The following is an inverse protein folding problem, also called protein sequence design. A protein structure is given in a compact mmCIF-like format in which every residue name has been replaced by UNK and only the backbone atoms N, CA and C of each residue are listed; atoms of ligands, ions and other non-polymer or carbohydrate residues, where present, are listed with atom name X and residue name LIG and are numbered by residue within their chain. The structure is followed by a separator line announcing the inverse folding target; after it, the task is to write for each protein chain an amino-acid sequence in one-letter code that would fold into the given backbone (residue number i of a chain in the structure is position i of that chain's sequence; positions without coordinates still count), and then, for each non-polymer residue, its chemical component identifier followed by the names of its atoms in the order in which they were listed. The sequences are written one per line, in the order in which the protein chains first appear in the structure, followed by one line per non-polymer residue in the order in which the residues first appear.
data_IF_676941427779
#
_entry.id   IF_676941427779
#
_cell.length_a   1.000
_cell.length_b   1.000
_cell.length_c   1.000
_cell.angle_alpha   90.00
_cell.angle_beta   90.00
_cell.angle_gamma   90.00
#
_symmetry.space_group_name_H-M   'P 1'
#
loop_
_entity.id
_entity.type
_entity.pdbx_description
1 polymer ?
#
# COMPACT_ATOMS: atom_id res chain seq x y z
N UNK A 1 -0.72 -2.19 24.27
CA UNK A 1 -0.01 -1.49 25.25
C UNK A 1 1.18 -2.11 26.07
N UNK A 2 0.60 -3.05 26.66
CA UNK A 2 1.89 -3.82 27.54
C UNK A 2 2.66 -3.74 27.12
N UNK A 3 3.10 -4.15 26.18
CA UNK A 3 4.32 -4.65 25.51
C UNK A 3 5.17 -3.01 24.99
N UNK A 4 4.45 -1.69 24.66
CA UNK A 4 4.84 -0.47 24.58
C UNK A 4 5.45 -0.36 25.85
N UNK A 5 4.78 -0.30 26.68
CA UNK A 5 4.92 0.21 28.06
C UNK A 5 6.40 -0.96 28.28
N UNK A 6 6.37 -1.88 28.18
CA UNK A 6 7.95 -2.79 28.34
C UNK A 6 9.06 -2.22 27.16
N UNK A 7 8.98 -1.60 26.29
CA UNK A 7 9.98 -1.46 25.43
C UNK A 7 10.36 -0.28 25.94
N UNK A 8 9.32 0.70 26.01
CA UNK A 8 9.63 2.22 26.85
C UNK A 8 10.46 2.14 28.38
N UNK A 9 10.16 1.15 28.94
CA UNK A 9 11.05 0.72 30.10
C UNK A 9 12.01 -0.36 29.75
N UNK A 10 12.65 -0.61 28.87
CA UNK A 10 13.65 -1.09 28.77
C UNK A 10 13.45 -2.85 29.08
N UNK A 11 12.38 -3.22 29.16
CA UNK A 11 11.97 -4.46 29.90
C UNK A 11 11.23 -5.83 28.43
N UNK A 12 11.54 -5.31 26.85
CA UNK A 12 11.44 -6.01 25.79
C UNK A 12 12.53 -4.76 24.93
N UNK A 13 12.89 -5.90 23.96
CA UNK A 13 13.94 -5.55 22.60
C UNK A 13 12.95 -4.89 21.27
N UNK A 14 13.55 -4.20 20.72
CA UNK A 14 12.91 -4.31 19.30
C UNK A 14 12.62 -5.35 18.70
N UNK A 15 13.99 -6.45 18.78
CA UNK A 15 13.67 -7.78 18.05
C UNK A 15 12.43 -8.35 18.56
N UNK A 16 12.17 -8.90 19.81
CA UNK A 16 11.21 -9.48 20.42
C UNK A 16 9.55 -8.51 20.21
N UNK A 17 9.59 -7.34 19.35
CA UNK A 17 8.88 -6.55 19.11
C UNK A 17 8.27 -6.97 17.76
N UNK A 18 9.43 -7.15 16.91
CA UNK A 18 9.39 -7.01 15.38
C UNK A 18 7.76 -7.87 14.75
N UNK A 19 7.19 -8.94 15.39
CA UNK A 19 6.07 -9.68 14.65
C UNK A 19 4.88 -8.54 14.58
N UNK A 20 5.17 -7.30 15.70
CA UNK A 20 4.21 -6.52 15.51
C UNK A 20 4.35 -5.41 15.16
N UNK A 21 5.09 -4.82 14.12
CA UNK A 21 5.21 -3.75 13.58
C UNK A 21 4.36 -3.23 12.35
N UNK A 22 3.42 -4.39 11.67
CA UNK A 22 2.94 -4.25 10.88
C UNK A 22 1.32 -4.52 11.60
N UNK A 23 1.25 -3.95 12.66
CA UNK A 23 -0.57 -3.76 13.16
C UNK A 23 -0.41 -2.77 13.38
N UNK A 24 -1.61 -1.92 13.11
CA UNK A 24 -2.38 0.00 13.09
C UNK A 24 -1.86 0.28 14.07
N UNK A 25 -1.96 -0.02 15.22
CA UNK A 25 -1.86 0.52 16.46
C UNK A 25 -0.52 0.42 17.45
N UNK A 26 0.57 0.16 16.17
CA UNK A 26 1.95 -0.10 16.50
C UNK A 26 2.79 1.12 16.09
N UNK A 27 2.20 2.43 16.18
CA UNK A 27 2.50 3.63 15.81
C UNK A 27 4.54 3.87 16.62
N UNK A 28 3.74 3.46 17.95
CA UNK A 28 5.12 4.56 18.54
C UNK A 28 6.27 3.54 18.67
N UNK A 29 6.19 1.74 18.25
CA UNK A 29 6.72 0.91 17.89
C UNK A 29 8.00 1.65 16.54
N UNK A 30 7.11 1.25 15.47
CA UNK A 30 7.78 2.15 14.38
C UNK A 30 8.54 3.39 14.53
N UNK A 31 8.21 4.18 15.56
CA UNK A 31 8.98 4.96 15.64
C UNK A 31 10.26 4.92 16.57
N UNK A 32 10.22 3.81 17.63
CA UNK A 32 11.01 3.86 18.10
C UNK A 32 12.07 2.81 17.66
N UNK A 33 11.67 1.46 16.86
CA UNK A 33 12.14 0.67 16.13
C UNK A 33 11.87 0.38 14.62
N UNK A 34 12.31 1.57 13.95
CA UNK A 34 12.11 1.69 12.76
C UNK A 34 12.93 1.13 11.80
N UNK A 35 13.82 1.02 12.04
CA UNK A 35 15.00 -0.41 11.68
C UNK A 35 14.79 -1.53 11.69
N UNK A 36 14.11 -1.88 12.50
CA UNK A 36 13.65 -3.59 12.85
C UNK A 36 12.03 -3.81 12.50
N UNK A 37 11.48 -2.48 12.37
CA UNK A 37 10.18 -2.12 11.77
C UNK A 37 9.96 -2.27 10.00
N UNK A 38 11.57 -2.01 9.22
CA UNK A 38 11.40 -1.83 8.11
C UNK A 38 11.12 -0.22 7.65
N UNK A 39 10.95 0.28 8.36
CA UNK A 39 10.85 2.18 7.97
C UNK A 39 11.63 2.36 6.79
N UNK A 40 12.88 1.27 6.89
CA UNK A 40 13.94 1.78 5.71
C UNK A 40 14.46 1.05 4.53
N UNK A 41 13.38 -0.31 4.70
CA UNK A 41 13.32 -1.49 3.43
C UNK A 41 12.71 -0.88 2.51
N UNK A 42 12.77 -0.96 1.71
CA UNK A 42 12.24 -0.55 0.56
C UNK A 42 11.05 -1.52 -0.44
N UNK A 43 11.18 -2.71 -0.59
CA UNK A 43 10.88 -3.70 -0.70
C UNK A 43 9.83 -4.52 0.46
N UNK A 44 10.25 -5.52 1.14
CA UNK A 44 9.71 -6.43 2.50
C UNK A 44 9.46 -5.43 3.56
N UNK A 45 9.29 -4.36 3.45
CA UNK A 45 9.35 -3.35 4.97
C UNK A 45 8.45 -4.28 5.81
N UNK A 46 8.61 -4.71 7.16
CA UNK A 46 7.62 -5.49 8.33
C UNK A 46 6.76 -4.97 8.97
N UNK A 47 6.79 -3.54 8.97
CA UNK A 47 5.59 -2.65 8.86
C UNK A 47 4.45 -2.65 7.67
N UNK A 48 4.78 -2.81 6.84
CA UNK A 48 3.90 -3.44 5.48
C UNK A 48 3.40 -2.10 5.25
N UNK A 49 2.04 -2.10 4.96
CA UNK A 49 1.01 -0.94 4.60
C UNK A 49 1.44 0.04 5.59
N UNK A 50 1.98 -0.29 6.98
CA UNK A 50 1.98 0.93 7.50
C UNK A 50 3.57 1.60 7.95
N UNK A 51 4.42 1.42 6.83
CA UNK A 51 5.73 1.51 6.73
C UNK A 51 6.17 3.15 5.81
N UNK A 52 5.37 4.21 6.75
CA UNK A 52 5.13 5.46 6.26
C UNK A 52 4.88 6.35 7.77
N UNK A 53 5.68 7.49 7.15
CA UNK A 53 5.32 8.50 8.16
C UNK A 53 3.98 9.00 8.97
N UNK A 54 3.17 9.08 8.29
CA UNK A 54 1.41 9.21 9.03
C UNK A 54 1.48 7.56 10.10
N UNK A 55 2.42 6.83 9.73
CA UNK A 55 1.80 5.61 11.04
C UNK A 55 3.13 5.43 12.11
N UNK A 56 4.06 6.61 12.26
CA UNK A 56 5.24 6.58 13.03
C UNK A 56 6.65 6.17 12.36
N UNK A 57 6.56 6.05 11.50
CA UNK A 57 7.82 5.84 10.59
C UNK A 57 8.56 7.21 10.56
N UNK A 58 9.94 7.37 10.83
CA UNK A 58 10.70 8.53 10.77
C UNK A 58 10.79 9.31 9.61
N UNK A 59 10.41 10.22 9.50
CA UNK A 59 11.07 11.28 7.75
C UNK A 59 12.66 10.63 7.04
N UNK A 60 13.05 10.70 8.23
CA UNK A 60 14.89 10.44 8.08
C UNK A 60 14.91 9.09 7.22
N UNK A 61 14.27 8.58 7.93
CA UNK A 61 14.31 6.93 6.90
C UNK A 61 13.51 6.47 6.06
N UNK A 62 12.44 7.99 5.07
CA UNK A 62 12.26 8.32 3.79
C UNK A 62 13.17 8.79 3.07
N UNK A 63 13.71 9.42 3.31
CA UNK A 63 14.68 10.07 2.93
C UNK A 63 15.89 9.26 2.51
N UNK A 64 16.00 8.66 3.75
CA UNK A 64 17.48 7.54 3.34
C UNK A 64 16.97 6.33 2.47
N UNK A 65 15.83 5.62 2.46
CA UNK A 65 15.24 5.08 1.15
C UNK A 65 14.91 5.51 -0.08
N UNK A 66 15.19 7.01 -0.45
CA UNK A 66 14.90 7.78 -1.28
C UNK A 66 16.47 7.74 -2.08
N UNK A 67 17.27 8.17 -1.11
CA UNK A 67 18.95 8.22 -1.18
C UNK A 67 18.89 6.65 -1.33
N UNK A 68 19.11 5.81 -0.74
CA UNK A 68 19.63 4.36 -1.01
C UNK A 68 18.82 3.94 -2.46
N UNK A 69 17.55 4.51 -2.97
CA UNK A 69 17.31 4.13 -4.47
C UNK A 69 18.39 4.74 -5.61
N UNK A 70 18.83 5.84 -5.11
CA UNK A 70 19.82 6.67 -5.91
C UNK A 70 20.80 6.07 -6.21
N UNK A 71 21.61 5.67 -4.99
CA UNK A 71 22.35 5.10 -4.71
C UNK A 71 22.87 3.79 -5.63
N UNK A 72 21.92 2.85 -5.12
CA UNK A 72 21.12 1.83 -6.11
C UNK A 72 22.02 1.83 -7.13
N UNK A 73 21.69 2.72 -8.19
CA UNK A 73 21.96 2.90 -9.39
C UNK A 73 23.39 3.42 -9.80
N UNK A 74 24.15 4.15 -8.77
CA UNK A 74 25.31 4.15 -9.07
C UNK A 74 26.54 3.44 -8.82
N UNK A 75 26.15 2.08 -8.09
CA UNK A 75 26.38 1.14 -7.90
C UNK A 75 26.29 -0.17 -8.96
N UNK A 76 25.35 0.15 -10.36
CA UNK A 76 25.49 -0.51 -10.97
C UNK A 76 23.71 -1.49 -10.96
N UNK A 77 23.09 -1.36 -9.71
CA UNK A 77 21.80 -2.09 -9.67
C UNK A 77 20.51 -0.71 -9.95
N UNK A 78 20.72 -0.90 -11.33
CA UNK A 78 19.12 -0.71 -12.15
C UNK A 78 18.41 -0.78 -11.47
N UNK A 79 17.43 -0.01 -10.53
CA UNK A 79 15.79 -0.29 -10.64
C UNK A 79 14.93 0.07 -11.52
N UNK A 80 14.58 -0.52 -12.85
CA UNK A 80 14.03 0.07 -14.14
C UNK A 80 12.85 0.63 -13.72
N UNK A 81 12.63 1.91 -14.23
CA UNK A 81 11.06 3.02 -13.98
C UNK A 81 10.46 1.93 -15.19
N UNK A 82 9.77 0.67 -14.47
CA UNK A 82 8.88 -0.25 -15.29
C UNK A 82 8.23 -0.57 -14.21
N UNK A 83 6.52 -0.55 -13.90
CA UNK A 83 5.42 -1.30 -12.95
C UNK A 83 5.84 -3.05 -13.11
N UNK A 84 5.51 -3.65 -11.89
CA UNK A 84 5.41 -5.05 -11.81
C UNK A 84 4.35 -5.77 -12.38
N UNK A 85 4.57 -7.03 -12.85
CA UNK A 85 3.94 -7.56 -13.71
C UNK A 85 2.65 -7.94 -12.68
N UNK A 86 1.34 -7.83 -12.97
CA UNK A 86 0.08 -8.53 -12.13
C UNK A 86 0.65 -9.49 -12.02
N UNK A 87 0.99 -10.50 -12.22
CA UNK A 87 1.09 -12.06 -11.52
C UNK A 87 1.79 -12.03 -10.08
N UNK A 88 3.05 -11.13 -10.01
CA UNK A 88 3.68 -10.67 -9.14
C UNK A 88 3.27 -9.86 -7.66
N UNK A 89 1.70 -9.08 -7.94
CA UNK A 89 0.85 -9.19 -6.53
C UNK A 89 0.02 -10.66 -6.00
N UNK A 90 0.13 -11.84 -7.21
CA UNK A 90 -0.01 -12.85 -6.51
C UNK A 90 0.41 -13.98 -6.30
N UNK A 91 1.68 -13.25 -6.54
CA UNK A 91 3.05 -14.59 -5.50
C UNK A 91 4.10 -13.70 -4.87
N UNK A 92 4.18 -12.09 -4.68
CA UNK A 92 4.70 -11.46 -3.81
C UNK A 92 4.48 -11.99 -2.50
N UNK A 93 5.31 -12.27 -1.54
CA UNK A 93 4.53 -12.21 0.34
C UNK A 93 4.54 -10.75 0.60
N UNK A 94 5.36 -9.96 -0.02
CA UNK A 94 5.57 -8.61 0.60
C UNK A 94 3.88 -8.15 -0.02
N UNK A 95 3.86 -7.96 -1.01
CA UNK A 95 3.10 -7.45 -1.81
C UNK A 95 1.62 -7.63 -0.77
N UNK A 96 1.10 -9.27 -1.15
CA UNK A 96 0.68 -9.97 -0.42
C UNK A 96 -0.21 -9.05 1.42
N UNK A 97 1.07 -9.19 1.85
CA UNK A 97 1.49 -8.52 3.35
C UNK A 97 0.98 -7.23 3.24
N UNK A 98 1.60 -6.26 2.15
CA UNK A 98 1.17 -5.41 1.90
C UNK A 98 -0.53 -5.23 2.17
N UNK A 99 -1.23 -5.61 1.29
CA UNK A 99 -2.84 -5.69 0.90
C UNK A 99 -3.71 -6.13 2.20
N UNK A 100 -3.15 -7.33 2.73
CA UNK A 100 -3.79 -7.55 3.78
C UNK A 100 -3.55 -6.87 4.79
N UNK A 101 -2.49 -6.13 4.84
CA UNK A 101 -2.72 -4.93 6.29
C UNK A 101 -3.28 -3.72 5.69
N UNK A 102 -3.60 -3.74 4.36
CA UNK A 102 -4.46 -1.86 4.05
C UNK A 102 -5.76 -2.67 4.15
N UNK A 103 -6.32 -4.04 3.54
CA UNK A 103 -7.90 -4.62 4.36
C UNK A 103 -7.99 -4.48 5.47
N UNK A 104 -7.05 -4.81 6.68
CA UNK A 104 -6.90 -4.39 7.83
C UNK A 104 -7.13 -3.03 8.53
N UNK A 105 -6.97 -1.86 7.89
CA UNK A 105 -6.51 -1.16 7.83
C UNK A 105 -8.35 -0.03 7.34
N UNK A 106 -9.15 -0.76 6.61
CA UNK A 106 -9.94 -0.49 6.05
C UNK A 106 -11.36 -0.80 6.98
N UNK A 107 -11.35 -2.32 7.65
CA UNK A 107 -12.28 -3.27 8.00
C UNK A 107 -12.04 -2.73 9.73
N UNK A 108 -11.06 -1.72 10.17
CA UNK A 108 -10.77 -1.47 11.38
C UNK A 108 -10.89 0.07 11.62
N UNK A 109 -11.07 0.60 10.65
CA UNK A 109 -11.04 2.33 10.55
C UNK A 109 -12.68 2.86 10.90
N UNK A 110 -12.79 3.46 12.00
CA UNK A 110 -14.11 3.97 12.48
C UNK A 110 -14.52 4.89 11.05
N UNK A 111 -15.19 4.04 10.84
CA UNK A 111 -16.27 5.15 9.25
C UNK A 111 -15.43 4.61 7.89
N UNK A 112 -14.16 3.81 8.01
CA UNK A 112 -13.75 3.36 6.69
C UNK A 112 -14.61 2.74 5.59
N UNK A 113 -15.30 1.29 6.56
CA UNK A 113 -16.28 0.58 5.82
C UNK A 113 -17.58 1.55 5.69
N UNK A 114 -17.97 2.40 6.16
CA UNK A 114 -19.06 3.18 5.93
C UNK A 114 -18.53 4.35 4.76
N UNK A 115 -17.52 4.86 4.84
CA UNK A 115 -16.94 5.54 3.67
C UNK A 115 -16.77 4.96 2.47
N UNK A 116 -16.69 3.21 2.51
CA UNK A 116 -16.58 2.50 1.42
C UNK A 116 -18.21 2.52 0.66
N UNK A 117 -19.45 2.15 2.04
CA UNK A 117 -20.56 1.64 1.36
C UNK A 117 -21.33 3.61 0.78
N UNK A 118 -20.77 4.31 1.41
CA UNK A 118 -21.02 5.97 0.91
C UNK A 118 -20.71 5.87 -0.56
N UNK A 119 -19.88 5.95 -0.63
CA UNK A 119 -18.81 5.78 -2.14
C UNK A 119 -19.50 5.04 -3.25
N UNK A 120 -19.73 4.07 -2.88
CA UNK A 120 -20.43 2.66 -3.50
C UNK A 120 -21.78 3.25 -4.24
N UNK A 121 -22.54 3.64 -3.32
CA UNK A 121 -23.75 4.32 -3.15
C UNK A 121 -23.94 5.24 -4.13
N UNK A 122 -23.32 6.44 -3.80
CA UNK A 122 -23.14 7.94 -4.22
C UNK A 122 -22.40 7.37 -5.85
N UNK A 123 -21.79 6.81 -6.06
CA UNK A 123 -20.74 6.94 -7.03
C UNK A 123 -20.77 5.65 -7.91
N UNK A 124 -21.23 4.40 -7.60
CA UNK A 124 -21.30 3.13 -8.10
C UNK A 124 -21.78 3.51 -9.57
N UNK A 125 -22.92 4.32 -9.81
CA UNK A 125 -23.14 4.36 -11.17
C UNK A 125 -22.30 4.83 -11.86
N UNK A 126 -20.81 5.89 -12.14
CA UNK A 126 -20.00 6.28 -12.52
C UNK A 126 -19.24 4.64 -12.77
N UNK A 127 -19.03 3.94 -11.71
CA UNK A 127 -18.54 2.48 -12.01
C UNK A 127 -19.08 1.31 -13.15
N UNK A 128 -20.37 2.02 -13.69
CA UNK A 128 -21.17 1.01 -14.03
C UNK A 128 -22.14 0.12 -13.55
N UNK A 129 -22.29 0.32 -12.13
CA UNK A 129 -22.25 -0.45 -11.15
C UNK A 129 -24.17 -0.38 -11.28
N UNK A 130 -24.90 -1.05 -10.88
CA UNK A 130 -26.14 -0.77 -10.14
C UNK A 130 -26.23 -0.54 -8.77
N UNK A 131 -27.46 -0.43 -8.80
CA UNK A 131 -27.43 -0.12 -6.64
C UNK A 131 -27.38 -2.34 -5.79
N UNK A 132 -27.88 -2.75 -6.73
CA UNK A 132 -28.01 -4.07 -6.25
C UNK A 132 -26.26 -5.01 -6.33
N UNK A 133 -25.10 -4.16 -7.27
CA UNK A 133 -23.98 -4.49 -7.35
C UNK A 133 -23.02 -3.57 -6.20
N UNK A 134 -23.64 -2.41 -6.32
CA UNK A 134 -23.00 -1.38 -5.16
C UNK A 134 -23.10 -2.31 -3.92
N UNK A 135 -24.28 -2.60 -3.68
CA UNK A 135 -24.60 -3.30 -2.55
C UNK A 135 -23.86 -4.60 -2.36
N UNK A 136 -23.93 -5.51 -3.15
CA UNK A 136 -22.91 -6.78 -3.26
C UNK A 136 -21.24 -6.38 -2.88
N UNK A 137 -21.23 -5.37 -3.68
CA UNK A 137 -19.47 -5.23 -3.30
C UNK A 137 -19.48 -4.88 -2.09
N UNK A 138 -19.98 -3.80 -1.63
CA UNK A 138 -19.92 -3.70 0.01
C UNK A 138 -19.67 -4.39 0.85
N UNK A 139 -20.49 -5.80 0.79
CA UNK A 139 -20.64 -7.14 1.44
C UNK A 139 -19.79 -8.02 1.04
N UNK A 140 -19.40 -8.06 -0.07
CA UNK A 140 -18.12 -8.89 -0.47
C UNK A 140 -16.59 -8.14 0.04
N UNK A 141 -16.69 -7.09 0.20
CA UNK A 141 -15.67 -5.94 1.21
C UNK A 141 -16.18 -7.04 3.03
N UNK A 142 -17.09 -6.57 3.55
CA UNK A 142 -17.35 -6.65 4.74
C UNK A 142 -17.00 -8.65 5.22
N UNK A 143 -17.15 -9.46 4.22
CA UNK A 143 -17.35 -10.57 4.16
C UNK A 143 -15.90 -11.28 3.96
N UNK A 144 -14.43 -10.89 3.68
CA UNK A 144 -13.82 -11.00 3.27
C UNK A 144 -13.61 -11.46 2.00
N UNK A 145 -14.46 -11.34 1.30
CA UNK A 145 -14.56 -12.05 -0.98
C UNK A 145 -13.57 -11.26 -1.35
N UNK A 146 -14.28 -10.04 -0.79
CA UNK A 146 -12.68 -8.88 -2.14
C UNK A 146 -11.72 -9.18 -1.54
N UNK A 147 -11.25 -9.30 -0.38
CA UNK A 147 -9.51 -9.68 -0.01
C UNK A 147 -9.35 -10.74 -0.56
N UNK A 148 -10.28 -11.99 -0.61
CA UNK A 148 -9.76 -13.34 -1.05
C UNK A 148 -9.02 -13.09 -2.65
N UNK A 149 -10.34 -12.10 -3.42
CA UNK A 149 -10.23 -11.92 -5.06
C UNK A 149 -8.93 -11.63 -4.92
N UNK A 150 -8.63 -9.77 -4.24
CA UNK A 150 -7.31 -9.30 -4.35
C UNK A 150 -5.94 -10.16 -4.40
N UNK A 151 -6.22 -10.57 -3.14
CA UNK A 151 -4.98 -11.79 -2.48
C UNK A 151 -4.68 -13.03 -4.45
N UNK A 152 -5.67 -13.48 -4.65
CA UNK A 152 -5.49 -14.79 -5.53
C UNK A 152 -5.22 -13.87 -7.10
N UNK A 153 -5.22 -12.48 -7.22
CA UNK A 153 -4.66 -11.59 -8.48
C UNK A 153 -5.66 -11.55 -9.67
N UNK A 154 -6.98 -11.80 -8.66
CA UNK A 154 -8.06 -11.32 -9.89
C UNK A 154 -8.51 -10.03 -9.64
N UNK A 155 -8.21 -8.80 -10.54
CA UNK A 155 -8.83 -7.73 -11.13
C UNK A 155 -10.08 -7.09 -11.39
N UNK A 156 -10.84 -7.81 -10.21
CA UNK A 156 -12.11 -7.96 -10.06
C UNK A 156 -12.38 -6.59 -9.19
N UNK A 157 -13.45 -5.18 -9.68
CA UNK A 157 -13.74 -3.78 -8.89
C UNK A 157 -14.83 -4.38 -7.58
N UNK A 158 -15.80 -5.87 -8.21
CA UNK A 158 -16.59 -6.22 -7.24
C UNK A 158 -16.76 -7.45 -7.71
N UNK A 159 -17.09 -8.31 -6.80
CA UNK A 159 -17.08 -10.10 -7.04
C UNK A 159 -18.15 -10.24 -8.60
N UNK A 160 -17.34 -10.93 -9.35
CA UNK A 160 -17.44 -11.49 -10.69
C UNK A 160 -17.73 -10.80 -11.97
N UNK A 161 -16.98 -9.01 -11.85
CA UNK A 161 -17.26 -8.00 -12.70
C UNK A 161 -15.55 -7.34 -12.75
N UNK A 162 -14.88 -7.58 -13.65
CA UNK A 162 -13.83 -7.19 -13.88
C UNK A 162 -13.55 -5.46 -13.98
N UNK A 163 -12.55 -4.94 -13.97
CA UNK A 163 -11.99 -3.57 -14.06
C UNK A 163 -12.75 -2.86 -15.15
N UNK A 164 -13.35 -1.63 -14.68
CA UNK A 164 -14.38 -1.13 -16.15
C UNK A 164 -13.08 -1.25 -17.67
N UNK A 165 -12.08 -1.10 -17.19
CA UNK A 165 -11.13 -0.52 -18.23
C UNK A 165 -9.84 -1.80 -18.47
N UNK A 166 -10.50 -2.92 -17.77
CA UNK A 166 -9.66 -4.01 -18.07
C UNK A 166 -8.22 -3.94 -17.41
N UNK A 167 -8.04 -3.38 -16.39
CA UNK A 167 -6.87 -2.68 -15.99
C UNK A 167 -6.38 -4.03 -15.03
N UNK A 168 -4.97 -4.20 -15.05
CA UNK A 168 -4.45 -5.05 -13.84
C UNK A 168 -3.32 -4.64 -13.36
N UNK A 169 -2.88 -5.68 -12.24
CA UNK A 169 -1.57 -4.95 -11.34
C UNK A 169 -1.52 -3.39 -11.24
N UNK A 170 -0.57 -2.98 -11.27
CA UNK A 170 -0.18 -1.38 -10.93
C UNK A 170 -1.12 -0.50 -11.34
N UNK A 171 -1.21 -0.86 -12.93
CA UNK A 171 -2.47 0.07 -13.03
C UNK A 171 -4.17 0.03 -12.92
N UNK A 172 -4.32 -1.45 -11.98
CA UNK A 172 -4.97 -1.34 -11.16
C UNK A 172 -5.33 -0.55 -10.38
N UNK A 173 -4.20 -0.79 -9.13
CA UNK A 173 -4.14 -0.04 -7.74
C UNK A 173 -3.81 1.95 -7.91
N UNK A 174 -3.22 1.90 -9.09
CA UNK A 174 -3.70 3.34 -9.37
C UNK A 174 -4.43 3.87 -10.32
N UNK A 175 -5.52 3.31 -10.78
CA UNK A 175 -6.67 3.72 -10.85
C UNK A 175 -7.95 4.74 -10.06
N UNK A 176 -8.28 5.67 -10.77
CA UNK A 176 -8.75 6.29 -10.05
C UNK A 176 -9.93 6.15 -9.34
N UNK A 177 -10.75 4.30 -9.84
CA UNK A 177 -11.66 3.67 -9.82
C UNK A 177 -11.52 3.29 -8.51
N UNK A 178 -10.50 2.41 -8.26
CA UNK A 178 -9.81 2.06 -7.23
C UNK A 178 -9.65 3.29 -5.63
N UNK A 179 -9.15 4.08 -6.11
CA UNK A 179 -8.81 5.04 -5.37
C UNK A 179 -10.02 5.50 -4.72
N UNK A 180 -11.15 5.64 -5.72
CA UNK A 180 -12.66 6.32 -5.26
C UNK A 180 -13.26 5.25 -4.53
N UNK A 181 -13.26 3.87 -5.04
CA UNK A 181 -14.12 3.27 -4.04
C UNK A 181 -13.21 2.76 -2.45
N UNK A 182 -11.87 2.79 -3.06
CA UNK A 182 -11.16 2.49 -1.17
C UNK A 182 -10.96 3.93 -0.30
N UNK A 183 -10.96 4.86 -1.43
CA UNK A 183 -10.31 6.29 -0.31
C UNK A 183 -9.25 6.44 0.17
N UNK A 184 -8.36 5.97 -0.95
CA UNK A 184 -6.55 5.79 -0.66
C UNK A 184 -5.96 5.89 -2.02
N UNK A 185 -5.41 6.39 -1.70
CA UNK A 185 -4.42 6.57 -3.13
C UNK A 185 -3.24 5.77 -2.84
N UNK A 186 -2.49 4.94 -3.14
CA UNK A 186 -1.82 4.13 -3.17
C UNK A 186 -0.16 4.50 -3.51
N UNK A 187 -0.83 5.89 -4.44
CA UNK A 187 0.55 6.36 -4.84
C UNK A 187 1.17 7.62 -4.27
N UNK A 188 0.40 8.18 -3.16
CA UNK A 188 0.66 8.79 -2.08
C UNK A 188 2.01 8.55 -1.31
N UNK A 189 2.41 9.01 -0.83
CA UNK A 189 3.97 8.42 0.11
C UNK A 189 3.10 9.23 1.17
N UNK A 190 2.75 9.72 1.88
CA UNK A 190 2.34 10.58 3.30
C UNK A 190 1.91 10.11 4.37
N UNK A 191 0.60 9.11 3.91
CA UNK A 191 -0.13 8.75 4.87
C UNK A 191 0.31 7.27 4.83
N UNK A 192 0.37 6.64 3.93
CA UNK A 192 0.78 4.78 3.68
C UNK A 192 1.94 4.59 3.48
N UNK A 193 3.10 3.40 2.95
CA UNK A 193 3.66 2.80 2.05
C UNK A 193 2.94 3.14 0.63
N UNK A 194 3.56 3.72 -0.16
CA UNK A 194 3.28 4.21 -1.17
C UNK A 194 3.64 2.86 -2.04
N UNK A 195 2.83 2.60 -3.03
CA UNK A 195 3.36 1.50 -4.36
C UNK A 195 4.24 1.94 -4.79
N UNK A 196 4.91 3.31 -5.25
CA UNK A 196 5.84 4.14 -6.04
C UNK A 196 6.73 3.24 -6.77
N UNK A 197 7.45 2.36 -5.72
CA UNK A 197 8.83 1.38 -5.78
C UNK A 197 8.36 0.50 -6.72
N UNK A 198 6.94 -0.31 -6.42
CA UNK A 198 6.72 -1.18 -7.53
C UNK A 198 6.04 -0.66 -8.75
N UNK A 199 5.39 0.03 -8.64
CA UNK A 199 4.11 0.86 -9.65
C UNK A 199 5.24 2.25 -10.55
N UNK A 200 6.62 2.44 -10.47
CA UNK A 200 6.48 3.72 -11.02
C UNK A 200 6.19 4.38 -12.44
N UNK A 201 5.36 3.99 -12.95
CA UNK A 201 4.66 4.30 -14.42
C UNK A 201 3.68 4.62 -14.11
N UNK A 202 2.86 3.54 -13.61
CA UNK A 202 1.55 3.95 -13.08
C UNK A 202 1.02 4.79 -12.26
N UNK A 203 2.49 4.85 -11.29
CA UNK A 203 1.98 6.08 -10.34
C UNK A 203 2.60 7.41 -10.63
N UNK A 204 3.09 8.21 -12.25
CA UNK A 204 3.86 9.09 -12.73
C UNK A 204 4.75 9.15 -12.14
N UNK A 205 5.51 8.75 -11.43
CA UNK A 205 7.04 8.79 -11.26
C UNK A 205 7.69 9.44 -11.95
N UNK A 206 8.38 10.95 -11.60
CA UNK A 206 9.10 11.98 -12.65
C UNK A 206 10.60 11.97 -11.95
N UNK A 207 11.32 12.98 -12.64
CA UNK A 207 12.48 13.18 -11.75
C UNK A 207 12.21 13.83 -10.53
N UNK A 208 13.11 13.64 -9.76
CA UNK A 208 13.00 14.24 -8.28
C UNK A 208 11.99 13.51 -7.34
N UNK A 209 11.17 13.21 -7.81
CA UNK A 209 10.07 12.32 -6.64
C UNK A 209 10.75 11.39 -5.89
N UNK A 210 10.10 11.08 -4.63
CA UNK A 210 10.33 10.70 -3.39
C UNK A 210 10.06 9.15 -3.53
N UNK A 211 10.27 8.19 -3.40
CA UNK A 211 10.79 6.63 -3.72
C UNK A 211 10.36 6.37 -5.10
N UNK A 212 10.54 7.35 -5.95
CA UNK A 212 10.61 6.65 -7.60
C UNK A 212 11.88 6.58 -7.52
N UNK A 213 12.18 5.59 -8.69
CA UNK A 213 13.48 5.22 -9.72
C UNK A 213 14.12 6.44 -10.25
N UNK A 214 15.41 6.93 -10.09
CA UNK A 214 15.83 7.80 -11.14
C UNK A 214 15.72 7.62 -12.71
N UNK A 215 15.74 6.08 -12.91
CA UNK A 215 15.29 5.56 -14.14
C UNK A 215 14.10 6.80 -15.08
N UNK A 216 13.36 7.00 -13.88
CA UNK A 216 11.86 7.74 -14.01
C UNK A 216 11.75 9.30 -14.71
N UNK A 217 12.83 9.53 -14.50
CA UNK A 217 13.59 11.23 -15.24
C UNK A 217 13.77 11.21 -16.82
N UNK A 218 14.32 9.89 -17.42
CA UNK A 218 14.35 10.00 -18.43
C UNK A 218 12.55 9.76 -19.86
N UNK A 219 11.81 9.36 -18.34
CA UNK A 219 10.66 9.11 -19.74
C UNK A 219 9.46 9.79 -19.90
N UNK A 220 9.69 11.13 -19.20
CA UNK A 220 8.55 12.18 -18.81
C UNK A 220 9.21 13.32 -20.20
N UNK A 221 9.91 12.82 -21.40
CA UNK A 221 10.66 14.22 -22.10
C UNK A 221 10.31 13.64 -23.33
N UNK A 222 9.17 12.92 -23.25
CA UNK A 222 7.97 12.38 -24.57
C UNK A 222 7.35 13.10 -24.92
#
# INVERSE_FOLDING_TARGET
ERHLKSITRGRATCDEAKGMCGWRNMTHLRTMCPVTCGCRDLWAPRASFYAAPGFGCPSRCWEELSASMRAEMDYGKIVPCVDVLPSRFAEDKALKRYFNKFMDFLMTSNGGVMTIRSSLHNYGGYLGLSAAQASAAYHALVNDTLRKTFMSGNWEIVPGRLHPRNLQGCAFWSSWEVTFMMGVDFCNSRMFRTLRPYCPVSCGCGEGDLLCSPACASTKRG
#
